data_IF_698234804281
#
_entry.id   IF_698234804281
#
_cell.length_a   1.000
_cell.length_b   1.000
_cell.length_c   1.000
_cell.angle_alpha   90.00
_cell.angle_beta   90.00
_cell.angle_gamma   90.00
#
_symmetry.space_group_name_H-M   'P 1'
#
loop_
_entity.id
_entity.type
_entity.pdbx_description
1 polymer ?
#
# COMPACT_ATOMS: atom_id res chain seq x y z
N UNK A 1 -14.83 -28.01 -2.77
CA UNK A 1 -16.57 -28.40 -2.91
C UNK A 1 -17.02 -27.04 -3.73
N UNK A 2 -15.58 -26.46 -4.19
CA UNK A 2 -16.35 -25.24 -5.14
C UNK A 2 -15.76 -25.68 -6.46
N UNK A 3 -15.66 -26.95 -6.80
CA UNK A 3 -15.14 -27.76 -7.92
C UNK A 3 -16.04 -28.30 -8.44
N UNK A 4 -17.12 -28.93 -7.19
CA UNK A 4 -18.17 -30.17 -7.80
C UNK A 4 -18.87 -29.89 -8.90
N UNK A 5 -18.93 -28.90 -9.75
CA UNK A 5 -19.95 -28.36 -10.60
C UNK A 5 -19.66 -27.68 -11.53
N UNK A 6 -18.13 -27.70 -11.91
CA UNK A 6 -17.33 -27.20 -12.65
C UNK A 6 -17.30 -28.23 -13.77
N UNK A 7 -17.99 -28.33 -14.90
CA UNK A 7 -17.45 -28.94 -16.00
C UNK A 7 -16.26 -29.49 -16.40
N UNK A 8 -15.25 -30.49 -16.24
CA UNK A 8 -13.92 -30.46 -16.95
C UNK A 8 -13.60 -29.54 -17.78
N UNK A 9 -14.28 -29.55 -19.11
CA UNK A 9 -14.18 -29.02 -20.51
C UNK A 9 -13.54 -27.62 -20.17
N UNK A 10 -14.39 -26.71 -18.73
CA UNK A 10 -14.55 -25.54 -18.60
C UNK A 10 -13.02 -25.23 -17.33
N UNK A 11 -12.79 -26.49 -16.86
CA UNK A 11 -11.97 -25.90 -15.89
C UNK A 11 -10.26 -26.30 -16.66
N UNK A 12 -10.61 -26.98 -17.76
CA UNK A 12 -9.24 -27.75 -18.76
C UNK A 12 -9.14 -26.43 -19.56
N UNK A 13 -10.10 -25.30 -19.97
CA UNK A 13 -10.22 -24.21 -21.14
C UNK A 13 -9.56 -22.99 -20.14
N UNK A 14 -9.52 -22.97 -19.24
CA UNK A 14 -8.93 -21.67 -17.72
C UNK A 14 -7.91 -22.31 -17.24
N UNK A 15 -7.46 -23.39 -17.57
CA UNK A 15 -6.07 -23.78 -17.18
C UNK A 15 -4.72 -23.22 -18.68
N UNK A 16 -5.40 -24.20 -19.34
CA UNK A 16 -5.34 -23.49 -20.55
C UNK A 16 -5.14 -21.78 -21.11
N UNK A 17 -6.29 -21.68 -20.88
CA UNK A 17 -5.81 -19.92 -20.75
C UNK A 17 -5.06 -19.39 -20.18
N UNK A 18 -5.01 -19.93 -18.51
CA UNK A 18 -3.78 -19.24 -17.42
C UNK A 18 -2.23 -19.60 -18.22
N UNK A 19 -2.17 -20.77 -18.66
CA UNK A 19 -1.14 -21.93 -18.84
C UNK A 19 -0.11 -20.59 -20.57
N UNK A 20 -1.11 -20.64 -21.31
CA UNK A 20 -0.86 -19.30 -22.77
C UNK A 20 -0.78 -18.00 -22.28
N UNK A 21 -1.44 -17.80 -21.07
CA UNK A 21 -1.12 -16.18 -20.75
C UNK A 21 0.06 -15.85 -19.71
N UNK A 22 0.65 -17.19 -18.93
CA UNK A 22 1.53 -17.06 -17.98
C UNK A 22 3.03 -17.79 -18.56
N UNK A 23 2.89 -18.99 -19.43
CA UNK A 23 3.96 -19.68 -19.98
C UNK A 23 4.99 -18.50 -20.78
N UNK A 24 4.01 -17.93 -21.98
CA UNK A 24 5.19 -16.70 -22.82
C UNK A 24 6.06 -16.10 -21.61
N UNK A 25 5.35 -15.27 -20.70
CA UNK A 25 6.02 -14.45 -19.38
C UNK A 25 7.12 -15.14 -18.87
N UNK A 26 6.92 -16.70 -18.53
CA UNK A 26 7.20 -17.46 -17.80
C UNK A 26 9.28 -17.48 -18.19
N UNK A 27 8.97 -17.88 -19.73
CA UNK A 27 10.13 -18.35 -21.10
C UNK A 27 10.74 -16.90 -20.77
N UNK A 28 9.98 -15.85 -21.17
CA UNK A 28 10.96 -14.67 -21.44
C UNK A 28 11.56 -14.02 -20.17
N UNK A 29 10.90 -14.23 -18.82
CA UNK A 29 11.50 -14.10 -17.72
C UNK A 29 13.11 -14.88 -17.50
N UNK A 30 13.09 -16.47 -17.68
CA UNK A 30 14.38 -17.24 -17.82
C UNK A 30 14.94 -16.83 -18.80
N UNK A 31 14.81 -16.75 -20.27
CA UNK A 31 15.61 -15.75 -21.17
C UNK A 31 16.01 -15.15 -20.83
N UNK A 32 15.75 -13.80 -20.09
CA UNK A 32 16.31 -12.85 -20.15
C UNK A 32 17.21 -12.61 -18.91
N UNK A 33 16.73 -13.46 -17.60
CA UNK A 33 17.00 -12.59 -16.43
C UNK A 33 17.44 -14.30 -15.55
N UNK A 34 17.37 -15.08 -16.48
CA UNK A 34 17.93 -16.56 -15.48
C UNK A 34 17.09 -17.00 -14.66
N UNK A 35 15.57 -16.33 -14.45
CA UNK A 35 14.89 -16.89 -13.11
C UNK A 35 13.36 -16.71 -13.76
N UNK A 36 12.20 -17.54 -13.86
CA UNK A 36 11.07 -17.94 -14.44
C UNK A 36 9.91 -16.56 -14.15
N UNK A 37 10.16 -16.51 -12.73
CA UNK A 37 9.41 -14.98 -11.90
C UNK A 37 9.55 -13.88 -12.21
N UNK A 38 10.98 -13.92 -12.66
CA UNK A 38 11.65 -12.88 -13.39
C UNK A 38 12.56 -12.21 -12.00
N UNK A 39 13.36 -11.15 -11.70
CA UNK A 39 14.35 -10.51 -10.76
C UNK A 39 13.05 -9.80 -9.86
N UNK A 40 12.17 -9.25 -10.03
CA UNK A 40 11.08 -8.62 -9.41
C UNK A 40 10.49 -9.34 -8.30
N UNK A 41 9.63 -10.64 -8.57
CA UNK A 41 9.27 -11.44 -7.71
C UNK A 41 10.37 -12.27 -6.77
N UNK A 42 11.90 -12.31 -7.57
CA UNK A 42 12.47 -13.32 -6.95
C UNK A 42 13.42 -12.44 -5.58
N UNK A 43 13.17 -11.44 -5.67
CA UNK A 43 13.84 -10.63 -4.48
C UNK A 43 13.02 -10.26 -3.77
N UNK A 44 11.79 -11.01 -3.56
CA UNK A 44 10.64 -10.99 -2.51
C UNK A 44 11.03 -12.02 -1.72
N UNK A 45 11.95 -12.77 -2.26
CA UNK A 45 11.90 -14.31 -1.79
C UNK A 45 13.32 -14.93 -1.51
N UNK A 46 14.44 -14.01 -0.96
CA UNK A 46 15.56 -14.38 -0.78
C UNK A 46 15.66 -15.24 0.31
N UNK A 47 15.87 -16.83 0.05
CA UNK A 47 16.73 -17.36 0.86
C UNK A 47 15.49 -18.30 1.14
N UNK A 48 14.48 -19.03 -0.21
CA UNK A 48 13.15 -19.70 0.02
C UNK A 48 14.29 -21.14 -0.72
N UNK A 49 15.39 -21.65 -0.88
CA UNK A 49 15.62 -22.34 -1.01
C UNK A 49 15.60 -23.52 0.37
N UNK A 50 14.96 -23.70 1.08
CA UNK A 50 15.86 -24.24 2.10
C UNK A 50 14.66 -24.33 3.49
N UNK A 51 13.45 -23.26 3.93
CA UNK A 51 12.65 -23.55 4.88
C UNK A 51 11.17 -23.86 4.12
N UNK A 52 10.55 -24.66 5.45
CA UNK A 52 9.21 -24.85 5.66
C UNK A 52 7.96 -23.54 5.27
N UNK A 53 6.64 -23.75 5.06
CA UNK A 53 5.93 -22.89 4.85
C UNK A 53 5.66 -22.09 6.09
N UNK A 54 6.28 -22.37 7.57
CA UNK A 54 6.20 -21.18 8.63
C UNK A 54 7.22 -20.46 7.98
N UNK A 55 8.10 -20.43 7.49
CA UNK A 55 9.01 -18.87 7.15
C UNK A 55 8.42 -18.36 6.26
N UNK A 56 7.70 -18.84 5.24
CA UNK A 56 7.29 -18.32 4.20
C UNK A 56 6.00 -17.74 5.05
N UNK A 57 5.29 -18.32 5.45
CA UNK A 57 4.07 -17.23 6.79
C UNK A 57 4.51 -16.09 7.34
N UNK A 58 5.54 -16.68 8.12
CA UNK A 58 6.62 -15.48 8.97
C UNK A 58 6.69 -13.97 8.46
N UNK A 59 7.11 -13.81 7.37
CA UNK A 59 7.67 -13.16 6.03
C UNK A 59 6.45 -12.63 5.62
N UNK A 60 5.30 -13.23 5.41
CA UNK A 60 4.05 -12.41 4.37
C UNK A 60 2.90 -11.65 5.90
N UNK A 61 2.73 -12.88 6.84
CA UNK A 61 1.94 -12.21 8.14
C UNK A 61 1.92 -10.96 8.14
N UNK A 62 3.13 -10.29 8.11
CA UNK A 62 3.07 -8.53 8.46
C UNK A 62 2.43 -7.68 7.10
N UNK A 63 3.21 -8.28 5.59
CA UNK A 63 2.63 -7.83 4.87
C UNK A 63 0.96 -7.85 4.82
N UNK A 64 0.55 -9.03 5.22
CA UNK A 64 -1.06 -9.57 5.00
C UNK A 64 -2.20 -8.41 6.33
N UNK A 65 -1.01 -8.39 7.06
CA UNK A 65 -1.96 -7.91 8.17
C UNK A 65 -1.65 -6.06 7.72
N UNK A 66 -0.45 -5.77 7.22
CA UNK A 66 -0.65 -4.58 7.06
C UNK A 66 -1.67 -3.88 5.45
N UNK A 67 -1.35 -5.13 4.53
CA UNK A 67 -2.54 -4.92 3.54
C UNK A 67 -4.27 -4.40 3.51
N UNK A 68 -4.32 -5.93 4.56
CA UNK A 68 -5.91 -6.19 5.16
C UNK A 68 -6.63 -5.61 5.63
N UNK A 69 -5.39 -4.88 7.04
CA UNK A 69 -6.26 -4.53 8.60
C UNK A 69 -5.77 -3.19 8.79
N UNK A 70 -4.16 -2.92 8.59
CA UNK A 70 -3.51 -2.02 9.15
C UNK A 70 -4.17 -0.99 10.49
N UNK A 71 -3.64 -1.39 11.24
CA UNK A 71 -3.82 -0.87 12.67
C UNK A 71 -3.64 -0.84 14.01
N UNK A 72 -3.49 -0.12 15.00
CA UNK A 72 -3.03 -0.15 15.94
C UNK A 72 -4.40 -0.10 17.21
N UNK A 73 -4.04 -1.37 18.09
CA UNK A 73 -4.54 -1.02 19.49
C UNK A 73 -6.35 -1.33 19.28
N UNK A 74 -6.83 -0.71 19.64
CA UNK A 74 -8.50 -0.37 19.93
C UNK A 74 -9.01 -0.26 18.49
N UNK A 75 -8.13 0.14 17.19
CA UNK A 75 -8.65 0.23 16.22
C UNK A 75 -8.54 -1.17 15.31
N UNK A 76 -8.24 -1.59 15.47
CA UNK A 76 -7.55 -3.24 14.80
C UNK A 76 -9.23 -3.83 15.66
N UNK A 77 -8.99 -3.85 16.96
CA UNK A 77 -10.48 -4.49 17.75
C UNK A 77 -11.98 -4.06 16.83
N UNK A 78 -11.82 -3.15 16.55
CA UNK A 78 -12.96 -2.58 15.85
C UNK A 78 -13.17 -2.78 14.57
N UNK A 79 -11.85 -3.14 13.92
CA UNK A 79 -12.10 -3.94 12.56
C UNK A 79 -12.44 -5.02 12.49
N UNK A 80 -12.05 -5.62 13.42
CA UNK A 80 -12.10 -7.38 13.49
C UNK A 80 -13.11 -7.86 13.72
N UNK A 81 -13.82 -6.46 14.95
CA UNK A 81 -15.59 -6.88 15.68
C UNK A 81 -16.21 -6.63 14.15
N UNK A 82 -15.91 -5.48 13.05
CA UNK A 82 -16.45 -5.44 12.30
C UNK A 82 -16.57 -6.65 11.12
N UNK A 83 -15.13 -7.71 10.86
CA UNK A 83 -15.07 -8.56 10.33
C UNK A 83 -16.06 -9.60 10.64
N UNK A 84 -16.21 -9.98 11.60
CA UNK A 84 -16.32 -11.17 12.76
C UNK A 84 -18.19 -10.86 12.50
N UNK A 85 -18.37 -9.32 12.76
CA UNK A 85 -20.27 -9.57 12.97
C UNK A 85 -20.75 -9.88 11.01
N UNK A 86 -19.88 -8.78 10.11
CA UNK A 86 -19.92 -9.47 8.62
C UNK A 86 -20.22 -11.13 8.25
N UNK A 87 -19.12 -11.87 9.20
CA UNK A 87 -18.75 -13.24 8.36
C UNK A 87 -20.26 -13.67 9.39
N UNK A 88 -20.90 -13.40 10.71
CA UNK A 88 -22.01 -13.88 11.05
C UNK A 88 -23.36 -13.81 10.27
N UNK A 89 -23.52 -12.53 10.02
CA UNK A 89 -24.72 -11.75 8.61
C UNK A 89 -24.13 -12.74 7.42
N UNK A 90 -23.17 -13.28 7.21
CA UNK A 90 -23.13 -14.77 6.58
C UNK A 90 -23.99 -15.82 6.63
N UNK A 91 -24.10 -16.19 7.78
CA UNK A 91 -24.60 -17.22 8.19
C UNK A 91 -25.62 -17.74 8.65
N UNK A 92 -26.42 -16.08 9.50
CA UNK A 92 -27.54 -15.57 9.79
C UNK A 92 -28.93 -14.93 8.74
N UNK A 93 -29.65 -15.82 8.04
CA UNK A 93 -30.49 -14.87 7.29
C UNK A 93 -31.27 -14.29 7.85
N UNK A 94 -32.04 -14.52 8.90
CA UNK A 94 -32.93 -13.42 9.75
C UNK A 94 -32.28 -12.56 10.65
N UNK A 95 -30.92 -12.49 10.96
CA UNK A 95 -29.82 -11.63 11.93
C UNK A 95 -29.26 -10.38 10.71
N UNK A 96 -29.24 -11.02 9.39
CA UNK A 96 -27.89 -10.40 8.54
C UNK A 96 -27.93 -8.65 8.66
N UNK A 97 -29.16 -8.12 8.29
CA UNK A 97 -29.29 -6.64 8.30
C UNK A 97 -28.72 -5.86 9.96
N UNK A 98 -29.05 -6.33 10.89
CA UNK A 98 -29.00 -5.85 11.92
C UNK A 98 -27.34 -6.22 11.98
N UNK A 99 -26.73 -7.31 11.97
CA UNK A 99 -25.46 -7.67 11.87
C UNK A 99 -24.82 -6.57 10.22
N UNK A 100 -25.14 -6.80 9.93
CA UNK A 100 -24.23 -5.37 8.55
C UNK A 100 -25.10 -3.90 9.26
N UNK A 101 -25.93 -3.56 10.19
CA UNK A 101 -25.73 -2.18 10.48
C UNK A 101 -25.05 -2.01 11.71
N UNK A 102 -24.78 -3.19 12.34
CA UNK A 102 -23.59 -3.18 13.74
C UNK A 102 -22.32 -3.45 13.40
N UNK A 103 -21.70 -3.93 11.61
CA UNK A 103 -20.67 -3.80 11.14
C UNK A 103 -20.57 -2.35 10.63
N UNK A 104 -21.55 -1.85 10.16
CA UNK A 104 -21.29 0.00 9.27
C UNK A 104 -20.72 0.65 10.57
N UNK A 105 -21.42 0.17 12.01
CA UNK A 105 -21.78 1.29 13.18
C UNK A 105 -19.76 1.08 13.87
N UNK A 106 -19.06 -0.33 13.76
CA UNK A 106 -17.97 -0.76 14.15
C UNK A 106 -17.10 -0.18 13.25
N UNK A 107 -17.42 0.14 11.85
CA UNK A 107 -17.29 1.06 10.82
C UNK A 107 -16.61 2.35 11.14
N UNK A 108 -17.90 2.93 11.65
CA UNK A 108 -17.66 4.67 11.69
C UNK A 108 -16.88 4.57 13.37
N UNK A 109 -17.22 3.76 14.06
CA UNK A 109 -16.76 3.59 15.23
C UNK A 109 -15.26 3.57 15.31
N UNK A 110 -14.78 2.99 14.15
CA UNK A 110 -13.41 3.17 13.76
C UNK A 110 -13.04 4.16 13.26
N UNK A 111 -13.29 4.94 12.54
CA UNK A 111 -13.37 5.98 11.48
C UNK A 111 -13.48 7.69 12.63
N UNK A 112 -14.24 7.47 13.42
CA UNK A 112 -14.78 8.71 14.19
C UNK A 112 -13.83 8.77 16.03
N UNK A 113 -12.59 7.49 15.82
CA UNK A 113 -12.07 6.77 17.21
C UNK A 113 -11.07 8.19 17.27
N UNK A 114 -10.67 8.27 18.28
CA UNK A 114 -9.76 9.33 18.86
C UNK A 114 -8.41 9.11 17.79
N UNK A 115 -7.89 7.99 17.39
CA UNK A 115 -6.79 8.13 16.35
C UNK A 115 -7.33 8.01 14.88
N UNK A 116 -8.29 8.98 14.43
CA UNK A 116 -8.84 8.44 13.33
C UNK A 116 -7.85 9.31 12.28
N UNK A 117 -6.95 10.22 12.21
CA UNK A 117 -6.04 10.78 12.31
C UNK A 117 -4.91 9.94 11.40
N UNK A 118 -5.10 9.07 12.06
CA UNK A 118 -4.13 7.98 11.23
C UNK A 118 -4.60 7.30 9.58
N UNK A 119 -4.54 7.71 9.19
CA UNK A 119 -4.90 7.63 7.74
C UNK A 119 -4.40 5.81 7.75
N UNK A 120 -5.05 4.83 7.86
CA UNK A 120 -4.22 3.49 8.02
C UNK A 120 -4.80 3.04 6.41
N UNK A 121 -3.75 2.06 5.60
CA UNK A 121 -3.37 1.52 4.01
C UNK A 121 -4.28 0.21 4.29
N UNK A 122 -4.88 -0.59 5.27
CA UNK A 122 -5.71 -1.49 5.16
C UNK A 122 -6.75 -1.53 4.54
N UNK A 123 -7.17 -2.60 3.45
CA UNK A 123 -8.40 -2.60 2.77
C UNK A 123 -9.30 -2.88 3.66
N UNK A 124 -9.29 -2.71 4.78
CA UNK A 124 -10.70 -3.12 6.03
C UNK A 124 -10.90 -1.51 6.10
N UNK A 125 -10.06 -0.68 6.66
CA UNK A 125 -9.66 0.74 6.66
C UNK A 125 -10.02 1.20 5.47
N UNK A 126 -9.49 1.48 4.41
CA UNK A 126 -10.26 1.95 3.14
C UNK A 126 -11.36 1.55 2.22
N UNK A 127 -11.95 0.68 2.45
CA UNK A 127 -12.97 -0.27 1.63
C UNK A 127 -14.12 -0.57 2.49
N UNK A 128 -14.66 -0.14 3.36
CA UNK A 128 -15.57 -0.62 4.41
C UNK A 128 -16.51 -1.66 3.89
N UNK A 129 -17.29 -0.78 2.39
CA UNK A 129 -17.74 -2.01 1.82
C UNK A 129 -17.68 -3.58 0.96
N UNK A 130 -15.97 -4.12 1.63
CA UNK A 130 -15.80 -5.19 1.72
C UNK A 130 -16.70 -5.85 2.53
N UNK A 131 -16.93 -5.43 3.89
CA UNK A 131 -17.72 -6.16 4.77
C UNK A 131 -19.23 -6.58 4.17
N UNK A 132 -19.55 -5.86 3.03
CA UNK A 132 -20.91 -6.74 2.44
C UNK A 132 -20.54 -7.52 1.43
N UNK A 133 -19.65 -7.33 1.24
CA UNK A 133 -18.85 -8.77 -0.26
C UNK A 133 -19.14 -10.19 1.04
N UNK A 134 -18.41 -9.97 2.01
CA UNK A 134 -18.60 -10.86 2.93
C UNK A 134 -19.63 -11.50 3.94
N UNK A 135 -20.95 -10.80 4.27
CA UNK A 135 -22.34 -10.53 4.39
C UNK A 135 -23.43 -11.54 2.88
N UNK A 136 -22.60 -11.13 1.80
CA UNK A 136 -23.30 -11.85 0.47
C UNK A 136 -22.36 -13.13 0.35
N UNK A 137 -21.61 -13.20 0.63
CA UNK A 137 -20.63 -14.92 0.71
C UNK A 137 -21.49 -16.21 0.44
N UNK A 138 -21.97 -16.64 1.38
CA UNK A 138 -23.13 -17.90 1.17
C UNK A 138 -24.29 -17.33 0.58
N UNK A 139 -24.63 -16.62 -0.31
CA UNK A 139 -25.69 -16.41 -1.58
C UNK A 139 -24.93 -16.38 -2.54
N UNK A 140 -23.36 -15.89 -2.56
CA UNK A 140 -23.04 -15.65 -3.92
C UNK A 140 -21.91 -17.09 -4.44
N UNK A 141 -21.93 -17.75 -3.45
CA UNK A 141 -21.63 -19.47 -3.45
C UNK A 141 -22.37 -20.13 -3.89
N UNK A 142 -23.33 -20.16 -3.32
CA UNK A 142 -24.31 -21.31 -3.96
C UNK A 142 -25.27 -20.88 -4.86
N UNK A 143 -26.07 -19.87 -4.54
CA UNK A 143 -27.03 -19.45 -5.56
C UNK A 143 -27.13 -18.91 -6.62
N UNK A 144 -25.65 -18.07 -7.12
CA UNK A 144 -25.57 -17.30 -7.76
C UNK A 144 -24.46 -17.66 -9.13
N UNK A 145 -24.39 -18.54 -10.37
CA UNK A 145 -23.18 -19.36 -10.94
C UNK A 145 -22.42 -18.37 -11.45
N UNK A 146 -22.49 -16.90 -12.00
CA UNK A 146 -21.82 -15.70 -12.57
C UNK A 146 -20.99 -15.15 -11.29
N UNK A 147 -21.77 -15.09 -10.17
CA UNK A 147 -21.53 -14.06 -8.76
C UNK A 147 -20.06 -14.90 -8.37
N UNK A 148 -20.49 -16.37 -7.93
CA UNK A 148 -19.42 -17.18 -7.64
C UNK A 148 -17.89 -17.20 -8.70
N UNK A 149 -18.23 -17.31 -9.93
CA UNK A 149 -17.37 -16.94 -10.54
C UNK A 149 -15.92 -15.74 -10.33
N UNK A 150 -16.89 -14.41 -10.78
CA UNK A 150 -16.34 -13.10 -9.83
C UNK A 150 -15.75 -13.15 -8.61
N UNK A 151 -16.66 -13.92 -7.74
CA UNK A 151 -15.53 -14.10 -6.07
C UNK A 151 -14.86 -14.95 -6.46
N UNK A 152 -14.59 -16.32 -6.81
CA UNK A 152 -13.47 -16.48 -7.11
C UNK A 152 -12.27 -16.02 -7.80
N UNK A 153 -12.26 -15.43 -8.90
CA UNK A 153 -11.40 -14.57 -9.57
C UNK A 153 -10.97 -13.54 -8.58
N UNK A 154 -11.90 -12.60 -8.08
CA UNK A 154 -11.22 -11.47 -6.76
C UNK A 154 -10.62 -12.34 -5.70
N UNK A 155 -10.90 -13.42 -5.15
CA UNK A 155 -10.22 -13.70 -4.26
C UNK A 155 -8.83 -14.67 -4.51
N UNK A 156 -8.97 -15.34 -5.61
CA UNK A 156 -7.58 -15.53 -6.59
C UNK A 156 -6.64 -14.81 -6.92
N UNK A 157 -7.05 -13.59 -7.20
CA UNK A 157 -6.63 -12.54 -7.41
C UNK A 157 -5.87 -11.84 -6.23
N UNK A 158 -6.50 -11.59 -5.13
CA UNK A 158 -5.90 -10.98 -3.87
C UNK A 158 -4.94 -12.48 -3.23
N UNK A 159 -5.17 -13.18 -3.11
CA UNK A 159 -4.39 -14.15 -2.67
C UNK A 159 -3.11 -14.09 -3.54
N UNK A 160 -2.84 -13.90 -4.94
CA UNK A 160 -1.87 -14.44 -5.69
C UNK A 160 -0.81 -12.35 -5.39
N UNK A 161 -1.71 -11.75 -5.38
CA UNK A 161 -0.97 -10.39 -4.88
C UNK A 161 -0.47 -10.12 -3.61
N UNK A 162 -1.49 -10.76 -2.22
CA UNK A 162 -0.85 -10.80 -1.19
C UNK A 162 0.04 -11.83 -1.08
N UNK A 163 0.09 -12.81 -1.65
CA UNK A 163 1.60 -13.78 -1.77
C UNK A 163 2.70 -13.37 -2.44
N UNK A 164 2.48 -12.37 -3.77
CA UNK A 164 3.89 -11.58 -4.38
C UNK A 164 4.50 -10.44 -4.32
N UNK A 165 3.32 -9.43 -3.24
CA UNK A 165 3.54 -8.37 -3.38
C UNK A 165 4.99 -7.78 -2.76
N UNK A 166 5.85 -6.78 -3.17
CA UNK A 166 7.41 -6.81 -2.83
C UNK A 166 7.07 -6.56 -1.41
N UNK A 167 8.06 -7.18 -0.94
CA UNK A 167 8.42 -6.77 0.76
C UNK A 167 8.98 -5.55 0.87
N UNK A 168 9.51 -4.86 0.12
CA UNK A 168 10.41 -3.70 0.52
C UNK A 168 9.62 -2.94 -0.37
N UNK A 169 9.31 -1.40 -0.04
CA UNK A 169 8.64 -0.43 -0.41
C UNK A 169 7.09 -0.91 -0.82
N UNK A 170 6.95 -2.30 -1.30
CA UNK A 170 5.36 -2.49 -1.54
C UNK A 170 4.12 -2.35 -0.41
N UNK A 171 4.61 -2.11 0.63
CA UNK A 171 4.16 -1.71 1.54
C UNK A 171 3.55 -0.44 1.53
N UNK A 172 4.12 0.63 1.16
CA UNK A 172 4.30 2.09 0.53
C UNK A 172 2.76 1.85 -0.91
N UNK A 173 2.94 0.75 -1.32
CA UNK A 173 1.61 0.17 -2.41
C UNK A 173 0.74 0.36 -1.85
N UNK A 174 0.40 -0.10 -0.83
CA UNK A 174 -0.83 -0.10 0.54
C UNK A 174 -1.68 -0.95 -0.45
N UNK A 175 -3.02 -1.26 -0.22
CA UNK A 175 -3.82 -1.94 -0.39
C UNK A 175 -4.68 -1.37 -2.02
N UNK A 176 -3.91 -0.87 -2.78
CA UNK A 176 -4.06 -0.34 -4.14
C UNK A 176 -3.60 -1.49 -5.40
N UNK A 177 -3.01 -2.42 -4.56
CA UNK A 177 -2.80 -3.60 -5.95
C UNK A 177 -3.73 -4.72 -5.93
N UNK A 178 -4.42 -4.73 -4.35
CA UNK A 178 -6.07 -5.10 -4.56
C UNK A 178 -6.94 -4.61 -5.12
N UNK A 179 -7.22 -3.35 -5.44
CA UNK A 179 -8.26 -2.71 -6.17
C UNK A 179 -8.96 -3.45 -7.36
N UNK A 180 -8.44 -4.08 -8.10
CA UNK A 180 -8.82 -5.04 -9.08
C UNK A 180 -10.04 -6.49 -8.37
N UNK A 181 -9.20 -6.89 -7.27
CA UNK A 181 -10.32 -7.65 -6.21
C UNK A 181 -11.02 -6.98 -5.81
N UNK A 182 -11.00 -5.97 -4.84
CA UNK A 182 -11.98 -5.19 -4.14
C UNK A 182 -12.96 -5.10 -4.91
N UNK A 183 -12.75 -4.30 -6.54
CA UNK A 183 -14.22 -4.30 -7.43
C UNK A 183 -14.90 -5.29 -7.71
N UNK A 184 -14.54 -6.19 -7.76
CA UNK A 184 -15.08 -7.84 -8.20
C UNK A 184 -15.43 -8.04 -6.76
N UNK A 185 -15.58 -8.04 -5.60
CA UNK A 185 -15.74 -8.61 -4.30
C UNK A 185 -16.77 -7.12 -4.01
N UNK A 186 -16.78 -5.97 -4.16
CA UNK A 186 -18.32 -5.42 -4.20
C UNK A 186 -19.44 -5.39 -4.83
N UNK A 187 -18.78 -5.78 -6.45
CA UNK A 187 -19.68 -5.96 -7.37
C UNK A 187 -20.58 -7.48 -6.78
N UNK A 188 -19.77 -8.25 -6.22
CA UNK A 188 -20.29 -9.40 -6.13
C UNK A 188 -21.01 -9.19 -4.33
N UNK A 189 -20.84 -8.40 -3.47
CA UNK A 189 -21.51 -7.65 -2.32
C UNK A 189 -22.62 -7.14 -2.63
N UNK A 190 -23.01 -6.70 -3.30
CA UNK A 190 -23.91 -5.90 -4.16
C UNK A 190 -25.23 -6.56 -4.84
N UNK A 191 -24.33 -7.75 -5.49
CA UNK A 191 -25.32 -8.38 -5.79
C UNK A 191 -26.02 -9.38 -4.66
N UNK A 192 -25.45 -9.87 -3.71
CA UNK A 192 -25.77 -10.62 -2.76
C UNK A 192 -26.48 -10.22 -1.63
N UNK A 193 -26.81 -8.41 -1.60
CA UNK A 193 -27.64 -7.42 -1.01
C UNK A 193 -28.68 -7.54 -1.59
N UNK A 194 -28.90 -7.90 -2.80
CA UNK A 194 -30.22 -7.77 -3.60
C UNK A 194 -31.03 -8.68 -3.29
N UNK A 195 -30.64 -10.01 -3.23
CA UNK A 195 -31.27 -11.22 -2.90
C UNK A 195 -31.13 -11.76 -1.73
N UNK A 196 -30.85 -10.54 -0.67
CA UNK A 196 -31.00 -10.73 0.88
C UNK A 196 -32.01 -10.99 1.38
N UNK A 197 -32.72 -12.03 1.26
CA UNK A 197 -33.91 -12.57 2.74
C UNK A 197 -34.80 -11.71 2.87
N UNK A 198 -35.95 -11.46 3.70
CA UNK A 198 -37.16 -10.98 4.02
C UNK A 198 -36.74 -9.66 4.75
N UNK A 199 -35.37 -9.07 5.18
CA UNK A 199 -35.09 -8.02 5.37
C UNK A 199 -36.20 -7.05 5.50
N UNK A 200 -36.26 -6.01 6.06
CA UNK A 200 -36.79 -4.82 5.66
C UNK A 200 -35.76 -4.06 5.17
N UNK A 201 -36.63 -3.57 3.74
CA UNK A 201 -36.30 -2.38 2.82
C UNK A 201 -35.55 -1.40 3.46
N UNK A 202 -36.09 -1.24 4.64
CA UNK A 202 -35.38 0.05 5.32
C UNK A 202 -33.70 -0.18 5.65
N UNK A 203 -34.21 -1.71 6.23
CA UNK A 203 -32.95 -1.48 7.18
C UNK A 203 -31.42 -1.80 6.46
N UNK A 204 -32.14 -2.35 4.96
CA UNK A 204 -30.56 -2.60 4.09
C UNK A 204 -30.73 -1.25 3.56
N UNK A 205 -31.24 -0.59 2.78
CA UNK A 205 -31.07 1.03 2.39
C UNK A 205 -29.88 1.73 3.57
N UNK A 206 -30.50 1.65 5.06
CA UNK A 206 -29.30 2.22 6.09
C UNK A 206 -28.51 1.68 5.93
N UNK A 207 -28.30 -0.01 6.48
CA UNK A 207 -26.85 -0.31 6.24
C UNK A 207 -26.27 0.11 4.51
N UNK A 208 -26.49 0.09 3.63
CA UNK A 208 -25.78 0.64 2.15
C UNK A 208 -25.71 2.30 2.50
N UNK A 209 -26.59 3.27 2.61
CA UNK A 209 -26.16 4.53 3.26
C UNK A 209 -24.99 5.11 4.23
N UNK A 210 -24.93 3.93 5.21
CA UNK A 210 -24.38 4.28 6.29
C UNK A 210 -22.60 3.12 6.02
N UNK A 211 -22.65 2.93 4.85
CA UNK A 211 -21.53 2.39 4.29
C UNK A 211 -21.11 3.32 3.17
N UNK A 212 -22.15 3.89 2.30
CA UNK A 212 -21.60 5.24 1.88
C UNK A 212 -21.03 6.09 1.81
N UNK A 213 -21.70 6.52 3.32
CA UNK A 213 -21.23 7.83 3.80
C UNK A 213 -19.90 7.30 4.72
N UNK A 214 -19.43 6.11 5.07
CA UNK A 214 -18.16 5.91 5.65
C UNK A 214 -17.48 5.84 4.62
N UNK A 215 -17.36 5.63 3.44
CA UNK A 215 -16.55 5.21 2.13
C UNK A 215 -16.57 7.15 1.31
N UNK A 216 -17.59 7.25 1.73
CA UNK A 216 -17.21 9.11 1.08
C UNK A 216 -16.41 10.00 2.48
N UNK A 217 -16.44 9.29 3.74
CA UNK A 217 -15.72 10.24 4.55
C UNK A 217 -13.96 9.37 4.60
N UNK A 218 -13.39 8.19 4.61
CA UNK A 218 -12.48 7.80 4.26
C UNK A 218 -12.02 8.87 3.20
N UNK A 219 -12.50 8.69 1.84
CA UNK A 219 -12.50 9.59 0.28
C UNK A 219 -11.89 11.22 0.75
N UNK A 220 -12.81 11.44 1.86
CA UNK A 220 -12.57 13.12 2.32
C UNK A 220 -10.82 13.46 3.07
N UNK A 221 -11.02 12.42 3.82
CA UNK A 221 -9.65 12.36 4.47
C UNK A 221 -8.73 12.57 3.47
N UNK A 222 -8.51 11.55 2.76
CA UNK A 222 -7.42 10.38 1.61
C UNK A 222 -7.26 11.81 0.80
N UNK A 223 -8.08 12.68 0.27
CA UNK A 223 -8.01 14.22 -0.53
C UNK A 223 -7.68 14.92 0.23
N UNK A 224 -7.58 15.38 1.70
CA UNK A 224 -7.11 16.31 2.37
C UNK A 224 -6.01 16.03 2.97
N UNK A 225 -5.58 15.01 3.26
CA UNK A 225 -4.40 14.52 3.35
C UNK A 225 -3.71 14.39 1.94
N UNK A 226 -3.65 14.06 0.84
CA UNK A 226 -3.50 14.26 -0.21
C UNK A 226 -2.58 15.89 -0.38
N UNK A 227 -3.61 16.60 -0.27
CA UNK A 227 -3.81 18.19 -0.24
C UNK A 227 -2.71 18.48 0.52
N UNK A 228 -2.58 18.32 1.92
CA UNK A 228 -1.90 18.86 2.66
C UNK A 228 -0.15 18.11 2.26
N UNK A 229 -0.21 16.66 2.04
CA UNK A 229 1.16 16.17 1.36
C UNK A 229 1.52 16.89 0.61
N UNK A 230 0.63 17.26 -0.55
CA UNK A 230 0.87 18.05 -1.74
C UNK A 230 2.08 19.53 -1.80
N UNK A 231 0.76 19.97 -0.57
CA UNK A 231 1.47 21.19 0.02
C UNK A 231 2.74 21.55 0.94
N UNK A 232 3.01 20.46 1.65
CA UNK A 232 4.51 19.91 1.93
C UNK A 232 5.51 20.32 0.99
N UNK A 233 4.90 18.92 0.41
CA UNK A 233 6.12 18.82 -0.67
C UNK A 233 6.79 19.78 -1.97
N UNK A 234 5.36 20.44 -2.30
CA UNK A 234 5.60 21.81 -2.97
C UNK A 234 6.73 22.35 -1.77
N UNK A 235 6.32 22.94 -0.67
CA UNK A 235 7.51 23.70 0.19
C UNK A 235 8.65 23.51 0.06
N UNK A 236 9.09 21.86 0.77
CA UNK A 236 10.41 21.55 0.39
C UNK A 236 10.87 21.92 -0.95
N UNK A 237 10.20 21.49 -2.66
CA UNK A 237 10.68 22.53 -3.50
C UNK A 237 11.01 23.21 -4.19
N UNK A 238 9.79 24.38 -2.86
CA UNK A 238 10.17 26.06 -3.15
C UNK A 238 11.88 26.24 -2.42
N UNK A 239 12.01 25.74 -1.10
CA UNK A 239 12.72 25.64 -0.64
C UNK A 239 14.10 25.14 -1.03
N UNK A 240 14.07 24.09 -1.40
CA UNK A 240 15.59 23.63 -2.41
C UNK A 240 15.75 24.61 -3.40
N UNK A 241 14.13 24.94 -4.17
CA UNK A 241 15.27 25.73 -5.75
C UNK A 241 15.40 27.64 -5.54
N UNK A 242 15.05 27.68 -3.84
CA UNK A 242 15.57 29.10 -3.36
C UNK A 242 16.75 29.24 -3.44
N UNK A 243 17.55 27.70 -3.01
CA UNK A 243 18.91 27.98 -2.63
C UNK A 243 19.74 28.31 -4.40
N UNK A 244 20.89 28.43 -4.34
CA UNK A 244 21.72 29.01 -5.71
C UNK A 244 21.82 27.90 -6.32
N UNK A 245 22.31 28.16 -7.42
CA UNK A 245 22.20 26.87 -8.57
C UNK A 245 23.48 25.72 -8.14
N UNK A 246 22.93 24.72 -6.98
CA UNK A 246 24.11 23.87 -6.67
C UNK A 246 23.85 22.68 -6.76
N UNK A 247 24.58 21.60 -7.26
CA UNK A 247 23.72 19.89 -6.65
C UNK A 247 23.14 20.13 -5.72
N UNK A 248 22.49 18.95 -5.43
CA UNK A 248 21.60 18.82 -4.34
C UNK A 248 21.05 17.46 -4.23
N UNK A 249 22.64 17.39 -3.16
CA UNK A 249 22.80 15.63 -2.41
C UNK A 249 22.05 15.17 -1.93
N UNK A 250 21.44 14.11 -1.96
CA UNK A 250 20.56 13.46 -0.52
C UNK A 250 20.51 12.11 -0.96
N UNK A 251 19.83 11.80 0.59
CA UNK A 251 20.28 10.38 1.57
C UNK A 251 18.78 9.77 1.30
N UNK A 252 17.73 10.44 0.97
CA UNK A 252 16.25 10.18 0.87
C UNK A 252 15.90 9.71 -0.52
N UNK A 253 15.63 8.42 -0.30
CA UNK A 253 15.63 7.33 -1.94
C UNK A 253 14.74 8.21 -2.61
N UNK A 254 13.39 8.38 -2.28
CA UNK A 254 12.41 9.43 -2.62
C UNK A 254 12.50 10.77 -3.11
N UNK A 255 13.61 11.72 -2.84
CA UNK A 255 13.97 13.04 -3.10
C UNK A 255 14.00 13.12 -4.60
N UNK A 256 14.43 12.38 -5.28
CA UNK A 256 14.44 11.98 -6.93
C UNK A 256 13.05 12.86 -7.32
N UNK A 257 11.90 11.78 -6.56
CA UNK A 257 10.61 11.88 -7.05
C UNK A 257 9.63 13.26 -6.44
N UNK A 258 10.52 13.71 -5.46
CA UNK A 258 9.70 15.35 -4.91
C UNK A 258 10.40 15.98 -5.49
N UNK A 259 11.48 16.33 -5.97
CA UNK A 259 12.28 17.08 -6.61
C UNK A 259 12.10 17.03 -7.96
N UNK A 260 11.04 16.10 -8.76
CA UNK A 260 10.97 16.15 -10.11
C UNK A 260 10.65 17.50 -10.88
N UNK A 261 10.10 18.62 -10.22
CA UNK A 261 10.40 19.36 -11.09
C UNK A 261 11.43 20.47 -10.95
N UNK A 262 12.14 20.17 -10.45
CA UNK A 262 13.89 21.01 -10.43
C UNK A 262 14.64 20.03 -11.56
N UNK A 263 14.36 18.68 -11.65
CA UNK A 263 15.27 17.59 -12.21
C UNK A 263 16.29 18.14 -13.70
N UNK A 264 15.47 19.21 -14.49
CA UNK A 264 15.64 19.69 -15.43
C UNK A 264 16.68 20.37 -15.33
N UNK A 265 17.05 21.37 -14.30
CA UNK A 265 17.50 22.59 -13.66
C UNK A 265 18.75 22.17 -12.49
N UNK A 266 18.44 20.81 -12.19
CA UNK A 266 19.10 20.86 -10.65
C UNK A 266 20.01 20.07 -10.96
N UNK A 267 21.40 19.14 -10.69
CA UNK A 267 21.68 18.26 -10.26
C UNK A 267 21.61 17.87 -9.49
N UNK A 268 20.71 16.82 -9.03
CA UNK A 268 20.08 15.69 -8.01
C UNK A 268 20.99 14.37 -7.97
N UNK A 269 21.41 14.26 -6.78
CA UNK A 269 22.96 13.18 -6.53
C UNK A 269 22.17 12.60 -6.01
N UNK A 270 21.67 10.95 -5.67
CA UNK A 270 21.64 9.96 -4.14
C UNK A 270 22.92 9.64 -3.68
N UNK A 271 23.33 9.89 -2.37
CA UNK A 271 23.89 9.19 -1.84
C UNK A 271 23.05 7.64 -1.24
N UNK A 272 23.46 6.78 -1.58
CA UNK A 272 22.82 5.42 -1.12
C UNK A 272 23.37 5.13 0.45
N UNK A 273 24.88 5.63 0.80
CA UNK A 273 25.40 5.16 1.97
C UNK A 273 25.82 6.33 2.75
N UNK A 274 25.57 6.68 3.54
CA UNK A 274 26.56 7.60 4.44
C UNK A 274 28.24 8.12 4.08
N UNK A 275 28.22 6.67 4.33
CA UNK A 275 29.92 6.54 4.28
C UNK A 275 30.48 6.93 2.82
N UNK A 276 29.95 6.84 1.44
CA UNK A 276 29.94 7.93 0.83
C UNK A 276 30.57 9.32 0.44
N UNK A 277 30.06 10.02 1.84
CA UNK A 277 29.98 11.43 1.94
C UNK A 277 31.79 11.91 1.72
N UNK A 278 32.99 11.18 2.57
CA UNK A 278 34.00 11.67 2.05
C UNK A 278 34.78 11.67 0.46
N UNK A 279 34.20 10.40 -0.49
CA UNK A 279 34.20 10.02 -1.48
C UNK A 279 33.57 11.22 -2.55
N UNK A 280 32.25 11.20 -1.90
CA UNK A 280 31.76 12.19 -3.11
C UNK A 280 31.99 14.00 -2.88
N UNK A 281 32.51 14.39 -1.61
CA UNK A 281 33.34 15.49 -1.15
C UNK A 281 34.44 15.33 -2.07
N UNK A 282 35.19 14.75 -2.04
CA UNK A 282 36.84 14.41 -2.72
C UNK A 282 36.27 14.95 -4.25
N UNK A 283 35.32 14.08 -5.03
CA UNK A 283 34.98 14.37 -6.55
C UNK A 283 34.17 15.78 -6.58
N UNK A 284 33.54 16.62 -6.05
CA UNK A 284 32.93 17.63 -6.20
C UNK A 284 34.03 18.37 -6.06
N UNK A 285 35.35 18.47 -4.59
CA UNK A 285 36.78 19.42 -4.60
C UNK A 285 37.53 19.26 -5.96
N UNK A 286 37.40 17.81 -6.63
CA UNK A 286 38.11 17.80 -8.12
C UNK A 286 37.80 18.47 -9.10
N UNK A 287 36.18 18.70 -8.95
CA UNK A 287 35.61 19.33 -10.05
C UNK A 287 35.50 20.93 -9.85
N UNK A 288 35.92 21.65 -8.25
CA UNK A 288 35.75 22.31 -8.15
C UNK A 288 34.26 23.21 -8.13
N UNK A 289 34.33 21.75 -7.60
CA UNK A 289 32.53 22.51 -6.89
C UNK A 289 32.44 22.50 -5.32
N UNK A 290 32.64 23.76 -4.70
CA UNK A 290 32.84 23.50 -2.92
C UNK A 290 31.64 23.65 -2.40
N UNK A 291 30.46 24.10 -2.69
CA UNK A 291 29.27 24.31 -2.09
C UNK A 291 28.09 23.48 -2.72
N UNK A 292 27.18 22.53 -2.20
CA UNK A 292 26.24 21.98 -2.48
C UNK A 292 25.05 21.87 -1.38
N UNK A 293 23.80 21.53 -1.41
CA UNK A 293 22.91 21.58 -0.99
C UNK A 293 22.60 19.95 -0.34
N UNK A 294 22.56 19.54 1.01
CA UNK A 294 22.46 18.55 1.10
C UNK A 294 20.70 18.05 2.20
N UNK A 295 19.82 17.49 1.64
CA UNK A 295 18.55 16.95 1.65
C UNK A 295 18.55 15.42 2.27
N UNK A 296 18.30 15.73 3.89
CA UNK A 296 18.22 14.31 4.28
C UNK A 296 17.26 14.34 5.41
N UNK A 297 16.78 13.16 5.36
CA UNK A 297 15.72 12.71 6.73
C UNK A 297 16.47 12.18 7.96
N UNK A 298 17.80 12.06 7.92
CA UNK A 298 18.54 12.44 9.28
C UNK A 298 18.08 13.24 10.15
N UNK A 299 18.26 13.31 12.03
CA UNK A 299 17.79 13.95 12.13
C UNK A 299 19.00 14.45 12.65
N UNK A 300 18.89 16.33 12.75
CA UNK A 300 19.98 16.82 12.59
C UNK A 300 20.05 17.68 13.81
N UNK A 301 20.87 17.13 15.04
CA UNK A 301 21.39 18.06 16.23
C UNK A 301 22.08 19.14 15.97
N UNK A 302 21.97 20.15 16.79
CA UNK A 302 22.92 20.92 16.17
C UNK A 302 24.68 20.97 16.50
N UNK A 303 24.75 19.95 16.42
CA UNK A 303 26.11 19.39 16.45
C UNK A 303 26.87 17.63 16.00
N UNK A 304 25.42 17.55 15.12
CA UNK A 304 25.46 16.18 14.47
C UNK A 304 26.37 16.96 13.34
N UNK A 305 27.81 16.06 13.37
CA UNK A 305 29.05 16.67 12.24
C UNK A 305 28.16 15.84 11.35
N UNK A 306 28.43 15.61 10.04
CA UNK A 306 28.82 14.82 8.75
C UNK A 306 29.88 13.95 9.42
N UNK A 307 29.44 12.25 8.55
CA UNK A 307 30.50 11.32 9.32
C UNK A 307 32.29 12.13 8.91
N UNK A 308 32.55 11.83 10.18
CA UNK A 308 34.30 12.46 10.64
C UNK A 308 34.72 12.22 9.19
N UNK A 309 35.83 13.13 8.83
CA UNK A 309 36.27 13.20 7.51
C UNK A 309 35.66 13.29 6.04
N UNK A 310 34.36 13.71 6.50
CA UNK A 310 33.37 14.36 4.86
C UNK A 310 34.00 15.08 4.32
N UNK A 311 34.99 16.00 4.95
CA UNK A 311 35.90 17.10 3.93
C UNK A 311 34.50 17.88 3.60
N UNK A 312 33.42 18.24 4.50
CA UNK A 312 32.26 19.06 4.28
C UNK A 312 32.22 19.76 5.52
N UNK A 313 31.61 20.94 5.74
CA UNK A 313 30.52 21.62 7.17
C UNK A 313 29.60 22.03 6.53
N UNK A 314 28.56 22.08 7.42
CA UNK A 314 26.75 21.62 7.18
C UNK A 314 26.77 22.34 8.26
N UNK A 315 25.60 23.46 7.54
CA UNK A 315 24.70 24.40 8.18
C UNK A 315 23.31 24.11 7.92
N UNK A 316 22.34 24.10 8.86
CA UNK A 316 21.03 24.10 8.77
C UNK A 316 20.74 25.19 8.33
N UNK A 317 19.88 24.74 7.10
CA UNK A 317 19.04 26.54 6.31
C UNK A 317 17.30 26.12 7.10
N UNK A 318 16.86 24.85 6.80
CA UNK A 318 15.44 24.65 7.03
C UNK A 318 15.09 23.72 7.68
N UNK A 319 14.76 23.05 9.04
CA UNK A 319 13.81 22.35 9.25
C UNK A 319 12.58 21.86 8.42
N UNK A 320 12.50 21.35 7.50
CA UNK A 320 11.48 20.51 6.45
C UNK A 320 10.50 19.76 6.96
N UNK A 321 9.04 19.77 6.75
CA UNK A 321 8.56 18.64 6.92
C UNK A 321 8.76 17.18 6.90
N UNK A 322 8.45 16.56 7.42
CA UNK A 322 8.46 14.77 7.19
C UNK A 322 9.89 14.45 8.13
N UNK A 323 10.74 15.80 9.37
CA UNK A 323 11.48 15.77 9.54
C UNK A 323 13.08 16.06 8.53
N UNK A 324 12.37 16.22 7.73
CA UNK A 324 13.54 16.47 6.80
C UNK A 324 14.26 17.71 6.71
N UNK A 325 15.75 17.52 6.64
CA UNK A 325 16.69 18.52 6.85
C UNK A 325 17.37 19.31 5.66
N UNK A 326 17.11 20.37 5.10
CA UNK A 326 17.84 21.12 4.19
C UNK A 326 19.25 22.05 4.78
N UNK A 327 20.54 21.32 3.92
CA UNK A 327 21.61 22.09 4.70
C UNK A 327 22.43 22.67 3.24
N UNK A 328 23.08 24.02 3.94
CA UNK A 328 24.03 24.20 2.89
C UNK A 328 25.50 23.83 3.26
N UNK A 329 25.98 23.53 2.74
CA UNK A 329 27.65 22.19 2.77
C UNK A 329 28.53 23.00 1.81
N UNK A 330 29.72 23.26 2.61
CA UNK A 330 30.39 23.74 2.33
C UNK A 330 31.89 22.85 2.47
N UNK A 331 32.69 22.76 1.34
CA UNK A 331 33.91 21.45 1.34
C UNK A 331 35.30 22.24 1.77
N UNK A 332 35.38 21.58 3.00
CA UNK A 332 36.70 22.60 3.46
C UNK A 332 38.16 21.90 2.84
N UNK A 333 38.76 23.16 1.92
CA UNK A 333 39.92 22.81 1.26
C UNK A 333 40.96 22.48 2.47
#
# INVERSE_FOLDING_TARGET
>A
LVLAGVGWPALAGALAGVALGLVPLLIFNLLTFGMPLGPQVAVNYPGMSASLPGALLARRAPILMTMLVDGTGLQLGWLLAAFAIACAAAWSERWRAWLLAAAAAACLAYLYGPTAHLLHTGVLATCPFILIALAALRPALFRQPPSRLVLVVGLVFMVGVLLTTPNDGGAQWGPRYLLPALTLLVVVGLAGLSHAGPAPRLARRAALALLLAAGLTVQAQGVQFLQDSTTKSLRVVQVVNAQPAQPVLTDIWYAPQLLAPLYVERTILYLYRPEQMPAFSAMLRQRGILRFSYLTAQPWERDSQLPSGSGATCTRLEGLWYGLNLLDCTIVL
#
